data_IF_057455925205
#
_entry.id   IF_057455925205
#
_cell.length_a   1.000
_cell.length_b   1.000
_cell.length_c   1.000
_cell.angle_alpha   90.00
_cell.angle_beta   90.00
_cell.angle_gamma   90.00
#
_symmetry.space_group_name_H-M   'P 1'
#
loop_
_entity.id
_entity.type
_entity.pdbx_description
1 polymer ?
#
# COMPACT_ATOMS: atom_id res chain seq x y z
N UNK A 1 34.02 -22.02 -7.92
CA UNK A 1 32.85 -23.15 -8.52
C UNK A 1 31.81 -22.71 -8.60
N UNK A 2 31.38 -21.75 -9.91
CA UNK A 2 29.74 -21.62 -10.56
C UNK A 2 28.74 -22.21 -9.92
N UNK A 3 27.96 -21.74 -9.78
CA UNK A 3 26.61 -22.10 -9.48
C UNK A 3 25.81 -22.73 -11.17
N UNK A 4 25.26 -24.00 -11.00
CA UNK A 4 24.26 -23.88 -12.07
C UNK A 4 22.91 -23.66 -12.19
N UNK A 5 22.64 -23.45 -11.34
CA UNK A 5 21.19 -23.22 -11.48
C UNK A 5 20.94 -21.86 -10.62
N UNK A 6 20.36 -20.94 -10.80
CA UNK A 6 19.75 -19.89 -9.18
C UNK A 6 18.50 -20.38 -9.09
N UNK A 7 17.57 -19.41 -7.88
CA UNK A 7 16.29 -19.48 -7.90
C UNK A 7 16.29 -17.82 -8.25
N UNK A 8 14.78 -18.38 -8.92
CA UNK A 8 14.19 -16.99 -9.22
C UNK A 8 13.39 -16.58 -7.83
N UNK A 9 13.48 -15.41 -7.64
CA UNK A 9 13.20 -14.32 -6.67
C UNK A 9 11.79 -15.30 -6.16
N UNK A 10 11.59 -15.31 -4.79
CA UNK A 10 12.02 -14.94 -3.89
C UNK A 10 13.38 -16.25 -3.66
N UNK A 11 14.30 -15.98 -2.85
CA UNK A 11 15.54 -16.99 -2.48
C UNK A 11 15.50 -17.84 -1.08
N UNK A 12 13.99 -17.61 -1.11
CA UNK A 12 13.33 -18.56 0.44
C UNK A 12 11.75 -18.63 -0.34
N UNK A 13 11.89 -20.08 0.48
CA UNK A 13 10.41 -20.97 0.24
C UNK A 13 9.52 -19.91 1.08
N UNK A 14 8.77 -19.39 0.51
CA UNK A 14 7.58 -18.58 1.39
C UNK A 14 6.73 -19.31 1.51
N UNK A 15 6.01 -20.13 2.24
CA UNK A 15 5.07 -20.59 2.43
C UNK A 15 3.70 -19.47 3.09
N UNK A 16 2.53 -19.18 2.01
CA UNK A 16 1.27 -18.90 2.59
C UNK A 16 0.55 -19.58 3.88
N UNK A 17 0.56 -19.48 5.19
CA UNK A 17 0.79 -20.15 6.08
C UNK A 17 -0.91 -20.07 6.09
N UNK A 18 -2.07 -21.46 6.15
CA UNK A 18 -2.92 -21.18 6.36
C UNK A 18 -3.30 -22.70 7.56
N UNK A 19 -4.62 -22.33 8.65
CA UNK A 19 -4.67 -23.72 9.33
C UNK A 19 -5.46 -24.59 9.15
N UNK A 20 -5.21 -25.85 8.88
CA UNK A 20 -5.46 -27.10 8.57
C UNK A 20 -5.90 -27.54 7.19
N UNK A 21 -5.11 -26.68 6.36
CA UNK A 21 -5.61 -26.61 5.21
C UNK A 21 -3.76 -26.91 4.56
N UNK A 22 -3.79 -27.41 3.32
CA UNK A 22 -2.52 -27.93 2.44
C UNK A 22 -1.86 -26.42 1.69
N UNK A 23 -0.78 -25.87 2.73
CA UNK A 23 -0.16 -24.55 2.08
C UNK A 23 0.89 -24.91 0.89
N UNK A 24 0.86 -24.06 -0.65
CA UNK A 24 1.92 -24.46 -1.57
C UNK A 24 2.77 -23.31 -1.72
N UNK A 25 3.64 -23.83 -2.09
CA UNK A 25 4.65 -22.66 -2.27
C UNK A 25 6.01 -23.26 -3.71
N UNK A 26 5.38 -22.02 -5.17
CA UNK A 26 6.38 -22.86 -5.86
C UNK A 26 7.92 -22.19 -6.05
N UNK A 27 8.59 -22.89 -6.04
CA UNK A 27 9.60 -22.02 -6.45
C UNK A 27 9.77 -22.47 -7.61
N UNK A 28 11.29 -21.39 -8.34
CA UNK A 28 11.47 -21.78 -9.94
C UNK A 28 12.79 -21.68 -9.62
N UNK A 29 13.67 -22.37 -10.81
CA UNK A 29 15.04 -23.01 -10.76
C UNK A 29 14.98 -22.32 -12.22
N UNK A 30 16.50 -21.42 -12.41
CA UNK A 30 16.70 -21.14 -14.04
C UNK A 30 18.50 -21.93 -13.94
N UNK A 31 18.34 -22.29 -14.95
CA UNK A 31 19.46 -23.05 -15.45
C UNK A 31 20.38 -21.45 -15.76
N UNK A 32 21.48 -21.89 -15.57
CA UNK A 32 22.86 -20.54 -15.63
C UNK A 32 23.85 -21.54 -16.66
N UNK A 33 23.48 -22.56 -17.19
CA UNK A 33 24.09 -22.86 -18.50
C UNK A 33 23.30 -23.38 -19.61
N UNK A 34 23.96 -23.03 -20.81
CA UNK A 34 23.82 -22.51 -21.98
C UNK A 34 23.52 -23.63 -22.93
N UNK A 35 24.44 -24.54 -22.57
CA UNK A 35 24.50 -25.96 -23.42
C UNK A 35 24.05 -27.14 -22.91
N UNK A 36 24.57 -27.43 -21.33
CA UNK A 36 23.73 -28.87 -20.93
C UNK A 36 22.54 -28.38 -19.92
N UNK A 37 21.73 -29.52 -20.08
CA UNK A 37 20.56 -30.10 -18.88
C UNK A 37 21.22 -29.78 -17.79
N UNK A 38 20.28 -29.52 -16.87
CA UNK A 38 20.92 -29.81 -14.81
C UNK A 38 19.32 -30.18 -14.50
N UNK A 39 20.46 -31.24 -13.66
CA UNK A 39 19.29 -32.48 -13.12
C UNK A 39 19.38 -31.84 -11.92
N UNK A 40 18.27 -32.06 -11.11
CA UNK A 40 17.69 -31.34 -9.52
C UNK A 40 17.03 -32.39 -8.92
N UNK A 41 17.34 -32.55 -7.70
CA UNK A 41 16.71 -33.41 -6.71
C UNK A 41 16.45 -32.46 -5.77
N UNK A 42 15.73 -32.93 -4.86
CA UNK A 42 15.55 -31.54 -3.68
C UNK A 42 15.30 -32.59 -2.66
N UNK A 43 15.34 -32.55 -1.45
CA UNK A 43 15.91 -32.99 0.34
C UNK A 43 15.25 -31.59 0.76
N UNK A 44 14.38 -32.47 2.33
CA UNK A 44 13.95 -31.60 2.91
C UNK A 44 14.10 -32.31 4.30
N UNK A 45 14.86 -31.12 4.96
CA UNK A 45 14.57 -31.62 6.92
C UNK A 45 13.61 -31.92 7.34
N UNK A 46 12.74 -31.99 7.39
CA UNK A 46 11.15 -31.96 7.54
C UNK A 46 10.15 -32.92 6.54
N UNK A 47 10.57 -34.02 6.23
CA UNK A 47 9.79 -35.09 5.26
C UNK A 47 8.41 -35.40 5.79
N UNK A 48 8.05 -35.17 6.76
CA UNK A 48 6.92 -35.33 8.07
C UNK A 48 5.99 -34.70 7.80
N UNK A 49 6.54 -32.98 7.59
CA UNK A 49 5.55 -31.60 6.94
C UNK A 49 5.57 -31.50 5.99
N UNK A 50 6.91 -31.61 4.91
CA UNK A 50 6.37 -31.11 3.80
C UNK A 50 6.80 -32.09 2.55
N UNK A 51 5.93 -31.73 1.72
CA UNK A 51 6.22 -32.99 0.42
C UNK A 51 6.81 -32.00 -0.45
N UNK A 52 7.24 -32.66 -1.89
CA UNK A 52 7.96 -31.96 -2.78
C UNK A 52 7.63 -32.41 -3.81
N UNK A 53 6.70 -31.68 -5.17
CA UNK A 53 6.70 -32.29 -6.28
C UNK A 53 6.87 -30.94 -7.59
N UNK A 54 7.69 -31.29 -8.24
CA UNK A 54 8.03 -33.13 -8.60
C UNK A 54 9.46 -32.97 -7.86
N UNK A 55 9.77 -34.26 -6.82
CA UNK A 55 11.19 -33.99 -6.06
C UNK A 55 12.29 -34.40 -6.60
N UNK A 56 12.32 -34.32 -8.11
CA UNK A 56 13.28 -34.58 -9.02
C UNK A 56 12.93 -34.12 -10.61
N UNK A 57 14.02 -33.59 -11.01
CA UNK A 57 13.50 -33.47 -12.46
C UNK A 57 14.93 -33.23 -13.70
N UNK A 58 14.84 -32.60 -14.64
CA UNK A 58 15.87 -31.84 -15.38
C UNK A 58 15.23 -30.18 -15.79
N UNK A 59 16.67 -29.37 -15.58
CA UNK A 59 15.99 -28.15 -16.06
C UNK A 59 16.74 -27.69 -17.54
N UNK A 60 16.41 -27.93 -18.73
CA UNK A 60 16.73 -27.51 -20.11
C UNK A 60 17.87 -26.50 -20.30
N UNK A 61 18.72 -26.48 -21.05
CA UNK A 61 19.83 -25.37 -21.33
C UNK A 61 18.75 -24.35 -21.42
N UNK A 62 19.37 -22.93 -20.84
CA UNK A 62 18.79 -21.07 -20.87
C UNK A 62 17.18 -21.67 -20.43
N UNK A 63 16.90 -22.43 -19.64
CA UNK A 63 15.56 -22.47 -19.37
C UNK A 63 15.52 -22.26 -17.71
N UNK A 64 14.28 -22.87 -17.61
CA UNK A 64 13.60 -22.96 -15.66
C UNK A 64 12.78 -24.23 -15.39
N UNK A 65 12.63 -24.34 -14.52
CA UNK A 65 12.35 -25.31 -13.76
C UNK A 65 11.52 -24.98 -13.01
N UNK A 66 9.91 -25.96 -12.13
CA UNK A 66 9.52 -25.20 -10.78
C UNK A 66 9.44 -26.66 -10.35
N UNK A 67 9.02 -26.23 -8.82
CA UNK A 67 8.75 -27.55 -7.99
C UNK A 67 7.92 -26.47 -7.02
N UNK A 68 7.19 -27.72 -6.50
CA UNK A 68 6.20 -27.29 -5.42
C UNK A 68 6.54 -27.74 -4.07
N UNK A 69 6.49 -26.95 -3.02
CA UNK A 69 6.47 -27.30 -1.48
C UNK A 69 5.15 -27.26 -1.05
N UNK A 70 4.98 -28.25 -0.57
CA UNK A 70 3.43 -28.56 -0.01
C UNK A 70 4.02 -28.47 1.51
N UNK A 71 3.32 -27.93 2.37
CA UNK A 71 3.28 -28.12 3.86
C UNK A 71 1.99 -28.99 4.34
N UNK A 72 2.28 -29.88 4.70
CA UNK A 72 1.05 -30.99 4.81
C UNK A 72 -0.19 -29.63 6.16
N UNK A 73 -1.36 -30.11 6.07
CA UNK A 73 -2.36 -29.48 7.07
C UNK A 73 -1.27 -29.74 8.07
N UNK A 74 -1.44 -28.12 9.04
CA UNK A 74 -1.10 -28.05 10.63
C UNK A 74 -2.53 -27.66 11.38
N UNK A 75 -2.38 -28.01 12.52
CA UNK A 75 -3.32 -27.78 13.53
C UNK A 75 -3.17 -26.78 14.49
N UNK A 76 -1.67 -26.41 14.56
CA UNK A 76 -1.18 -24.97 15.36
C UNK A 76 -0.14 -24.19 14.78
N UNK A 77 -0.22 -23.26 14.84
CA UNK A 77 1.05 -22.28 14.06
C UNK A 77 1.90 -22.60 14.64
N UNK A 78 3.23 -22.09 13.63
CA UNK A 78 4.18 -22.63 13.61
C UNK A 78 4.99 -22.17 14.44
N UNK A 79 5.85 -22.84 15.63
CA UNK A 79 6.65 -22.51 17.21
C UNK A 79 7.63 -21.38 16.92
N UNK A 80 8.07 -21.46 15.44
CA UNK A 80 8.70 -20.31 15.02
C UNK A 80 8.50 -19.83 13.91
N UNK A 81 8.26 -18.55 13.84
CA UNK A 81 7.87 -17.49 12.41
C UNK A 81 8.46 -16.00 12.87
N UNK A 82 8.51 -15.57 11.61
CA UNK A 82 8.16 -16.25 10.01
C UNK A 82 9.17 -16.99 9.64
N UNK A 83 10.22 -17.40 10.23
CA UNK A 83 11.25 -18.34 9.80
C UNK A 83 11.60 -19.55 10.87
N UNK A 84 11.52 -20.43 9.87
CA UNK A 84 11.58 -21.75 10.68
C UNK A 84 13.26 -21.90 10.74
N UNK A 85 14.11 -22.02 11.84
CA UNK A 85 15.39 -22.57 12.07
C UNK A 85 15.75 -24.41 11.17
N UNK A 86 14.54 -24.42 11.76
CA UNK A 86 14.86 -26.38 11.70
C UNK A 86 14.51 -27.00 10.36
N UNK A 87 12.96 -25.81 9.25
CA UNK A 87 12.97 -26.34 8.09
C UNK A 87 13.44 -26.09 6.96
N UNK A 88 14.36 -26.98 6.26
CA UNK A 88 15.21 -26.59 4.88
C UNK A 88 15.01 -27.28 4.09
N UNK A 89 15.14 -26.80 2.59
CA UNK A 89 15.44 -27.59 1.50
C UNK A 89 16.59 -27.93 0.86
N UNK A 90 17.34 -28.60 0.90
CA UNK A 90 18.36 -28.86 -0.09
C UNK A 90 18.15 -29.23 -1.26
N UNK A 91 18.66 -28.37 -2.30
CA UNK A 91 18.67 -28.91 -4.03
C UNK A 91 20.05 -29.09 -4.16
N UNK A 92 19.96 -30.56 -4.41
CA UNK A 92 21.21 -31.04 -5.50
C UNK A 92 21.21 -30.69 -7.00
N UNK A 93 22.21 -30.24 -7.68
CA UNK A 93 22.73 -30.23 -9.13
C UNK A 93 23.68 -30.65 -9.66
N UNK A 94 23.49 -31.10 -10.56
CA UNK A 94 24.53 -31.99 -11.37
C UNK A 94 24.47 -31.56 -13.14
N UNK A 95 25.19 -31.73 -13.67
CA UNK A 95 25.30 -31.43 -15.28
C UNK A 95 24.70 -32.56 -15.74
N UNK A 96 23.61 -32.72 -16.49
CA UNK A 96 23.29 -34.13 -17.08
C UNK A 96 23.53 -33.95 -18.82
N UNK A 97 24.62 -35.03 -18.66
CA UNK A 97 24.90 -35.38 -20.63
C UNK A 97 24.14 -36.53 -20.83
N UNK A 98 23.64 -36.01 -21.98
CA UNK A 98 22.87 -37.74 -22.43
C UNK A 98 23.76 -38.94 -23.36
N UNK A 99 24.74 -39.20 -22.14
CA UNK A 99 25.79 -40.41 -22.85
C UNK A 99 25.51 -42.24 -22.56
N UNK A 100 24.51 -42.77 -22.67
CA UNK A 100 24.31 -44.10 -22.90
C UNK A 100 22.92 -44.12 -22.57
N UNK A 101 22.38 -45.24 -23.55
CA UNK A 101 20.88 -45.43 -24.05
C UNK A 101 20.40 -45.89 -22.62
N UNK A 102 19.12 -45.00 -22.04
CA UNK A 102 17.77 -45.25 -21.16
C UNK A 102 17.32 -44.08 -21.37
N UNK A 103 16.01 -44.17 -20.30
CA UNK A 103 14.97 -43.54 -21.19
C UNK A 103 14.88 -42.39 -20.03
N UNK A 104 14.16 -41.18 -20.98
CA UNK A 104 13.87 -39.60 -20.60
C UNK A 104 12.79 -39.62 -19.63
N UNK A 105 12.73 -40.82 -18.87
CA UNK A 105 11.44 -40.94 -17.56
C UNK A 105 12.13 -40.04 -16.05
N UNK A 106 11.28 -39.35 -15.56
CA UNK A 106 11.61 -38.81 -14.11
C UNK A 106 12.35 -39.95 -13.21
N UNK A 107 12.07 -40.94 -12.66
CA UNK A 107 11.96 -42.44 -12.36
C UNK A 107 13.30 -42.59 -12.48
N UNK A 108 13.86 -42.38 -13.71
CA UNK A 108 15.63 -42.65 -13.98
C UNK A 108 16.54 -41.40 -13.17
N UNK A 109 16.14 -40.41 -13.28
CA UNK A 109 16.93 -39.23 -12.61
C UNK A 109 17.39 -39.86 -11.07
N UNK A 110 16.39 -39.77 -10.47
CA UNK A 110 16.88 -41.16 -9.16
C UNK A 110 17.94 -41.59 -9.02
N UNK A 111 17.57 -42.88 -9.72
CA UNK A 111 18.65 -43.90 -10.09
C UNK A 111 20.27 -43.29 -10.21
N UNK A 112 20.07 -42.13 -11.48
CA UNK A 112 21.05 -41.73 -11.88
C UNK A 112 22.14 -41.29 -11.02
N UNK A 113 21.27 -40.07 -9.79
CA UNK A 113 21.70 -39.70 -8.82
C UNK A 113 22.55 -41.15 -7.65
N UNK A 114 21.69 -41.90 -8.06
CA UNK A 114 22.32 -43.11 -7.19
C UNK A 114 23.43 -43.81 -7.59
N UNK A 115 23.72 -44.14 -9.28
CA UNK A 115 24.53 -45.28 -9.57
C UNK A 115 25.76 -44.60 -10.35
N UNK A 116 26.19 -43.48 -9.47
CA UNK A 116 27.39 -42.29 -9.62
C UNK A 116 28.49 -43.20 -10.50
N UNK A 117 28.94 -42.46 -11.42
CA UNK A 117 30.17 -42.40 -12.23
C UNK A 117 31.37 -41.98 -11.81
N UNK A 118 32.33 -42.33 -11.34
CA UNK A 118 33.27 -41.40 -10.00
C UNK A 118 33.74 -40.26 -11.02
N UNK A 119 33.65 -39.60 -10.32
CA UNK A 119 34.38 -37.83 -10.41
C UNK A 119 33.14 -36.58 -10.96
N UNK A 120 32.17 -36.98 -10.95
CA UNK A 120 30.60 -35.89 -11.01
C UNK A 120 30.73 -34.85 -9.73
N UNK A 121 30.82 -33.73 -9.86
CA UNK A 121 30.86 -32.49 -8.56
C UNK A 121 29.36 -32.47 -8.13
N UNK A 122 28.56 -32.50 -7.37
CA UNK A 122 27.20 -32.15 -7.41
C UNK A 122 27.15 -30.92 -6.70
N UNK A 123 26.66 -29.46 -6.89
CA UNK A 123 26.52 -28.27 -5.99
C UNK A 123 25.41 -28.36 -5.55
N UNK A 124 25.18 -27.85 -4.14
CA UNK A 124 24.41 -27.79 -3.18
C UNK A 124 23.72 -26.25 -3.12
N UNK A 125 22.28 -26.21 -2.82
CA UNK A 125 21.58 -25.23 -2.93
C UNK A 125 20.91 -25.01 -1.89
N UNK A 126 21.04 -23.98 -0.97
CA UNK A 126 19.83 -24.58 0.67
C UNK A 126 19.00 -23.06 0.19
N UNK A 127 17.80 -23.38 0.89
CA UNK A 127 16.32 -22.84 0.85
C UNK A 127 16.13 -22.95 2.28
N UNK A 128 16.11 -21.90 2.93
CA UNK A 128 15.24 -21.35 4.41
C UNK A 128 13.73 -21.38 4.09
N UNK A 129 12.87 -22.08 5.13
CA UNK A 129 11.52 -21.81 5.25
C UNK A 129 11.08 -21.18 5.55
N UNK A 130 9.59 -19.98 5.10
CA UNK A 130 9.25 -18.85 5.83
C UNK A 130 8.08 -18.73 6.10
N UNK A 131 7.45 -18.58 6.55
CA UNK A 131 5.94 -18.36 7.02
C UNK A 131 5.32 -17.29 6.89
N UNK A 132 4.50 -16.79 5.97
CA UNK A 132 3.55 -15.73 5.76
C UNK A 132 2.46 -15.61 5.37
N UNK A 133 1.85 -14.46 5.62
CA UNK A 133 -0.11 -14.71 5.78
C UNK A 133 -0.58 -14.04 6.32
N UNK A 134 -1.88 -13.77 6.25
CA UNK A 134 -2.83 -12.75 7.35
C UNK A 134 -2.93 -13.55 8.71
N UNK A 135 -3.57 -14.66 8.86
CA UNK A 135 -3.19 -15.33 9.68
C UNK A 135 -2.16 -14.86 10.68
N UNK A 136 -1.07 -15.41 10.37
CA UNK A 136 0.06 -14.86 10.88
C UNK A 136 0.48 -13.49 11.78
N UNK A 137 -0.46 -12.92 10.65
CA UNK A 137 0.10 -11.35 10.86
C UNK A 137 -1.18 -11.15 11.96
N UNK A 138 -1.86 -11.67 11.49
CA UNK A 138 -2.95 -11.36 13.02
C UNK A 138 -2.56 -11.80 13.93
N UNK A 139 -2.08 -13.13 14.22
CA UNK A 139 -1.87 -13.38 15.30
C UNK A 139 -0.70 -12.96 15.95
N UNK A 140 0.53 -12.43 15.31
CA UNK A 140 1.58 -11.48 16.07
C UNK A 140 1.09 -10.53 16.33
N UNK A 141 -0.11 -10.02 15.69
CA UNK A 141 -0.62 -8.17 16.06
C UNK A 141 -1.45 -8.69 17.80
N UNK A 142 -2.14 -9.60 17.54
CA UNK A 142 -2.65 -10.12 18.44
C UNK A 142 -1.95 -10.31 20.00
N UNK A 143 -0.53 -10.32 19.52
CA UNK A 143 0.13 -10.95 20.88
C UNK A 143 1.21 -9.84 20.97
N UNK A 144 1.08 -8.62 20.04
CA UNK A 144 2.37 -7.57 20.21
C UNK A 144 3.53 -7.70 20.02
N UNK A 145 3.89 -8.71 19.29
CA UNK A 145 5.20 -9.40 18.77
C UNK A 145 5.45 -8.21 17.63
N UNK A 146 5.60 -6.69 17.48
CA UNK A 146 6.26 -5.98 16.65
C UNK A 146 7.43 -6.72 16.10
N UNK A 147 8.50 -7.03 15.84
CA UNK A 147 9.39 -7.68 15.22
C UNK A 147 8.67 -8.85 14.32
N UNK A 148 7.76 -9.72 14.61
CA UNK A 148 7.29 -10.84 14.08
C UNK A 148 6.34 -9.89 12.70
N UNK A 149 5.93 -9.18 13.09
CA UNK A 149 4.88 -8.05 12.39
C UNK A 149 5.51 -7.31 11.51
N UNK A 150 6.83 -7.05 11.81
CA UNK A 150 7.67 -6.05 10.85
C UNK A 150 8.23 -6.74 9.96
N UNK A 151 8.86 -8.38 10.23
CA UNK A 151 9.31 -9.17 9.45
C UNK A 151 8.42 -9.80 8.13
N UNK A 152 7.10 -9.83 8.35
CA UNK A 152 5.96 -10.76 7.81
C UNK A 152 6.10 -9.38 6.80
N UNK A 153 5.45 -8.34 7.20
CA UNK A 153 5.34 -7.10 6.18
C UNK A 153 6.36 -6.85 5.07
N UNK A 154 7.65 -6.94 6.04
CA UNK A 154 8.75 -6.99 5.11
C UNK A 154 9.46 -8.22 3.70
N UNK A 155 8.71 -8.99 3.94
CA UNK A 155 8.88 -10.16 3.32
C UNK A 155 7.34 -10.38 2.26
N UNK A 156 6.33 -9.87 2.59
CA UNK A 156 5.20 -9.82 1.77
C UNK A 156 4.46 -8.84 2.34
N UNK A 157 4.94 -7.59 1.17
CA UNK A 157 3.88 -6.33 1.72
C UNK A 157 2.30 -6.13 1.21
N UNK A 158 2.27 -7.04 0.01
CA UNK A 158 0.74 -7.03 -0.39
C UNK A 158 0.10 -8.00 0.78
N UNK A 159 0.37 -8.70 1.80
CA UNK A 159 -0.92 -9.41 2.27
C UNK A 159 -1.61 -8.18 2.93
N UNK A 160 -1.33 -6.89 3.26
CA UNK A 160 -1.68 -6.10 3.91
C UNK A 160 -2.76 -5.52 2.90
N UNK A 161 -2.92 -5.65 1.30
CA UNK A 161 -3.84 -5.37 0.19
C UNK A 161 -4.93 -6.65 0.06
N UNK A 162 -4.63 -7.29 0.88
CA UNK A 162 -5.52 -8.73 0.99
C UNK A 162 -6.34 -8.85 1.89
N UNK A 163 -6.66 -7.84 2.60
CA UNK A 163 -7.43 -7.49 4.23
C UNK A 163 -8.85 -7.08 3.13
N UNK A 164 -10.16 -7.36 4.06
CA UNK A 164 -11.07 -6.74 3.65
C UNK A 164 -11.37 -5.67 4.56
N UNK A 165 -11.82 -4.26 3.95
CA UNK A 165 -12.08 -3.61 5.54
C UNK A 165 -12.65 -4.06 6.60
N UNK A 166 -13.08 -4.67 6.79
CA UNK A 166 -13.59 -5.61 8.27
C UNK A 166 -12.51 -6.32 8.78
N UNK A 167 -11.64 -6.75 8.19
CA UNK A 167 -10.53 -7.36 8.41
C UNK A 167 -9.51 -6.69 9.19
N UNK A 168 -9.40 -5.09 8.37
CA UNK A 168 -8.31 -4.61 8.55
C UNK A 168 -8.76 -3.72 9.77
N UNK A 169 -10.36 -3.06 9.63
CA UNK A 169 -10.65 -2.63 10.97
C UNK A 169 -10.29 -3.43 12.11
N UNK A 170 -10.27 -4.75 12.14
CA UNK A 170 -10.49 -5.69 13.01
C UNK A 170 -8.91 -6.10 13.63
N UNK A 171 -8.12 -5.73 12.49
CA UNK A 171 -6.57 -5.88 12.88
C UNK A 171 -6.42 -4.71 13.48
N UNK A 172 -6.48 -3.78 13.02
CA UNK A 172 -6.43 -2.58 13.85
C UNK A 172 -6.91 -2.55 15.43
N UNK A 173 -8.20 -2.22 15.71
CA UNK A 173 -8.43 -2.97 16.55
C UNK A 173 -8.50 -3.72 17.58
N UNK A 174 -7.26 -5.23 17.14
CA UNK A 174 -6.75 -5.85 18.43
C UNK A 174 -5.42 -5.32 18.53
N UNK A 175 -4.64 -4.14 17.30
CA UNK A 175 -3.21 -3.51 17.53
C UNK A 175 -3.78 -2.74 18.76
N UNK A 176 -4.58 -2.29 18.90
CA UNK A 176 -5.07 -0.82 19.72
C UNK A 176 -4.94 -1.37 21.36
N UNK A 177 -5.15 -2.81 21.36
CA UNK A 177 -5.68 -3.09 23.18
C UNK A 177 -4.52 -4.04 23.15
N UNK A 178 -3.37 -3.70 22.78
CA UNK A 178 -1.62 -4.05 23.24
C UNK A 178 -1.21 -3.15 24.05
N UNK A 179 0.23 -3.37 24.87
CA UNK A 179 0.61 -2.84 25.72
C UNK A 179 1.24 -1.26 25.04
N UNK A 180 1.90 -2.01 23.66
CA UNK A 180 2.30 -0.48 23.18
C UNK A 180 2.03 -0.09 21.99
N UNK A 181 0.12 0.13 21.77
CA UNK A 181 -0.44 0.56 20.54
C UNK A 181 0.46 1.31 19.57
N UNK A 182 0.57 2.30 19.74
CA UNK A 182 1.56 3.69 18.72
C UNK A 182 2.37 3.04 18.29
N UNK A 183 3.28 1.52 18.48
CA UNK A 183 4.34 1.72 17.63
C UNK A 183 4.04 0.33 16.33
N UNK A 184 2.90 -0.70 16.98
CA UNK A 184 1.87 -1.49 15.93
C UNK A 184 1.24 -0.72 14.89
N UNK A 185 0.48 -0.22 15.37
CA UNK A 185 -0.59 0.56 14.67
C UNK A 185 0.42 1.30 13.19
N UNK A 186 1.61 2.34 13.79
CA UNK A 186 1.98 2.96 13.14
C UNK A 186 2.87 1.92 11.69
N UNK A 187 3.51 1.13 12.41
CA UNK A 187 3.93 0.20 11.24
C UNK A 187 2.80 -0.28 10.46
N UNK A 188 1.51 -0.74 10.80
CA UNK A 188 0.11 -1.30 9.94
C UNK A 188 0.01 -0.62 8.60
N UNK A 189 0.15 1.07 9.50
CA UNK A 189 -0.51 2.22 8.63
C UNK A 189 1.06 2.29 7.63
N UNK A 190 2.15 2.56 7.83
CA UNK A 190 3.29 2.72 6.88
C UNK A 190 3.54 1.73 5.86
N UNK A 191 3.13 0.41 6.25
CA UNK A 191 3.21 -0.70 5.79
C UNK A 191 2.15 -0.76 4.61
N UNK A 192 1.51 0.33 4.64
CA UNK A 192 -0.12 0.16 3.52
C UNK A 192 -1.93 -0.19 4.10
N UNK A 193 -1.70 -0.82 5.18
CA UNK A 193 -3.26 -0.96 5.41
C UNK A 193 -3.57 0.00 5.26
N UNK A 194 -4.89 -0.14 4.35
CA UNK A 194 -5.95 0.61 4.08
C UNK A 194 -7.45 0.23 4.65
N UNK A 195 -8.15 1.26 5.32
CA UNK A 195 -9.35 1.17 6.08
C UNK A 195 -10.38 1.94 5.08
N UNK A 196 -11.13 1.14 4.04
CA UNK A 196 -11.91 2.27 2.84
C UNK A 196 -13.08 2.35 4.31
N UNK A 197 -13.29 3.73 4.46
CA UNK A 197 -15.01 3.89 4.77
C UNK A 197 -15.63 3.93 3.63
N UNK A 198 -16.91 3.52 3.76
CA UNK A 198 -18.44 3.83 2.91
C UNK A 198 -19.42 4.60 4.13
N UNK A 199 -18.94 5.91 3.93
CA UNK A 199 -19.86 6.42 4.66
C UNK A 199 -21.57 6.15 3.89
N UNK A 200 -21.85 5.61 4.92
CA UNK A 200 -24.05 5.55 4.88
C UNK A 200 -24.41 6.04 5.69
N UNK A 201 -24.76 7.30 5.64
CA UNK A 201 -25.81 7.99 6.79
C UNK A 201 -24.98 8.08 8.50
N UNK A 202 -25.29 9.27 9.16
CA UNK A 202 -24.99 9.63 9.93
C UNK A 202 -26.33 9.35 11.01
N UNK A 203 -27.41 8.56 11.20
CA UNK A 203 -28.33 8.42 11.98
C UNK A 203 -28.80 6.69 11.51
N UNK A 204 -27.98 6.25 12.60
CA UNK A 204 -28.23 5.20 13.72
C UNK A 204 -27.68 4.90 14.67
N UNK A 205 -28.37 5.11 15.97
CA UNK A 205 -27.86 5.33 17.29
C UNK A 205 -28.00 3.61 17.40
N UNK A 206 -27.68 2.64 18.36
CA UNK A 206 -27.93 1.51 19.03
C UNK A 206 -27.89 0.50 18.43
N UNK A 207 -26.79 -0.34 18.27
CA UNK A 207 -26.68 -1.78 18.85
C UNK A 207 -25.14 -2.05 19.21
N UNK A 208 -25.04 -1.81 20.99
CA UNK A 208 -24.21 -2.59 21.76
C UNK A 208 -23.10 -3.67 21.34
N UNK A 209 -21.93 -2.94 20.87
CA UNK A 209 -20.77 -3.61 20.74
C UNK A 209 -20.00 -3.05 21.70
N UNK A 210 -19.21 -3.62 22.49
CA UNK A 210 -18.68 -3.01 23.74
C UNK A 210 -17.40 -2.91 23.23
N UNK A 211 -16.68 -1.71 22.04
CA UNK A 211 -15.82 -0.83 21.89
C UNK A 211 -15.38 -0.39 23.39
N UNK A 212 -14.22 -0.87 23.73
CA UNK A 212 -13.61 -0.42 24.84
C UNK A 212 -12.91 1.31 24.87
N UNK A 213 -13.44 1.54 25.71
CA UNK A 213 -13.05 3.53 25.50
C UNK A 213 -11.40 3.71 25.11
N UNK A 214 -10.63 2.23 24.98
CA UNK A 214 -9.23 2.75 24.36
C UNK A 214 -9.78 2.46 22.86
N UNK A 215 -10.17 1.60 22.15
CA UNK A 215 -10.75 1.95 20.88
C UNK A 215 -11.23 3.28 20.22
N UNK A 216 -11.85 4.11 20.84
CA UNK A 216 -12.30 5.05 20.69
C UNK A 216 -10.86 5.68 20.79
N UNK A 217 -10.42 6.10 22.00
CA UNK A 217 -9.16 6.72 21.71
C UNK A 217 -8.30 6.59 20.47
N UNK A 218 -8.09 5.42 20.10
CA UNK A 218 -6.94 4.93 19.04
C UNK A 218 -8.17 5.56 17.42
N UNK A 219 -9.41 5.09 17.62
CA UNK A 219 -10.08 5.85 16.26
C UNK A 219 -10.05 7.40 16.30
N UNK A 220 -10.31 8.22 17.08
CA UNK A 220 -10.36 9.79 17.70
C UNK A 220 -8.45 10.05 17.24
N UNK A 221 -7.94 9.02 18.33
CA UNK A 221 -6.30 9.96 17.80
C UNK A 221 -5.74 9.45 16.15
N UNK A 222 -6.71 8.22 15.82
CA UNK A 222 -5.89 8.42 14.22
C UNK A 222 -6.80 9.51 13.43
N UNK A 223 -8.19 9.73 13.62
CA UNK A 223 -8.88 10.62 12.86
C UNK A 223 -8.15 12.07 13.44
N UNK A 224 -8.30 12.24 14.96
CA UNK A 224 -7.05 13.54 15.26
C UNK A 224 -5.78 13.36 15.00
N UNK A 225 -5.27 12.79 14.22
CA UNK A 225 -4.25 12.51 13.89
C UNK A 225 -4.05 12.98 12.82
N UNK A 226 -4.52 12.22 11.30
CA UNK A 226 -5.12 12.76 10.45
C UNK A 226 -5.48 13.88 10.04
N UNK A 227 -6.86 14.18 11.35
CA UNK A 227 -7.32 15.83 10.89
C UNK A 227 -6.40 16.68 11.44
N UNK A 228 -5.40 16.38 12.87
CA UNK A 228 -4.51 17.31 13.07
C UNK A 228 -3.21 17.44 12.26
N UNK A 229 -2.74 16.27 11.41
CA UNK A 229 -2.17 17.00 10.34
C UNK A 229 -2.42 17.47 9.09
N UNK A 230 -3.73 17.70 9.13
CA UNK A 230 -4.43 17.92 7.98
C UNK A 230 -4.66 19.43 8.39
N UNK A 231 -5.40 19.92 9.55
CA UNK A 231 -5.38 20.91 10.16
C UNK A 231 -4.18 21.54 10.16
N UNK A 232 -3.01 21.08 10.34
CA UNK A 232 -1.56 21.96 10.25
C UNK A 232 -0.96 22.34 8.73
N UNK A 233 -1.85 21.22 7.46
CA UNK A 233 -1.70 21.77 6.01
C UNK A 233 -2.87 22.96 6.09
N UNK A 234 -3.80 22.86 6.43
CA UNK A 234 -4.69 23.98 6.79
C UNK A 234 -4.22 25.13 6.78
N UNK A 235 -3.86 24.87 8.13
CA UNK A 235 -2.97 26.19 9.14
C UNK A 235 -1.88 26.57 8.39
N UNK A 236 -1.16 26.08 7.79
CA UNK A 236 0.01 26.13 7.14
C UNK A 236 -0.32 26.76 5.97
N UNK A 237 -1.52 26.35 5.36
CA UNK A 237 -1.76 27.38 4.52
C UNK A 237 -2.60 28.68 4.59
N UNK A 238 -3.31 28.52 5.86
CA UNK A 238 -3.93 29.74 5.81
C UNK A 238 -2.59 31.07 6.22
N UNK A 239 -1.46 30.34 7.00
CA UNK A 239 -0.68 31.26 7.64
C UNK A 239 0.40 31.80 5.86
N UNK A 240 0.84 31.28 5.47
CA UNK A 240 1.41 31.49 4.06
C UNK A 240 2.60 30.43 4.41
N UNK A 241 2.71 29.68 4.74
CA UNK A 241 3.93 28.78 5.15
C UNK A 241 4.40 27.50 3.77
N UNK A 242 4.74 27.58 2.97
CA UNK A 242 4.80 26.96 1.27
C UNK A 242 5.87 25.84 1.97
N UNK A 243 7.25 26.30 2.88
CA UNK A 243 7.84 25.37 3.05
C UNK A 243 7.41 24.47 4.10
N UNK A 244 6.64 24.73 4.94
CA UNK A 244 6.08 23.80 6.24
C UNK A 244 4.44 22.60 5.18
N UNK A 245 3.89 23.39 4.78
CA UNK A 245 2.97 22.66 3.44
C UNK A 245 3.92 22.10 2.89
N UNK A 246 4.40 22.17 2.12
CA UNK A 246 5.86 21.08 1.26
C UNK A 246 6.12 19.91 2.13
N UNK A 247 6.50 20.51 3.87
CA UNK A 247 7.39 19.50 4.31
C UNK A 247 5.97 18.28 5.44
N UNK A 248 4.95 18.81 5.38
CA UNK A 248 4.21 18.26 5.82
C UNK A 248 3.11 17.43 4.69
N UNK A 249 2.90 17.67 3.82
CA UNK A 249 2.59 16.63 2.03
C UNK A 249 3.93 15.46 1.95
N UNK A 250 5.00 15.90 2.18
CA UNK A 250 6.16 15.02 2.39
C UNK A 250 5.76 13.75 3.66
N UNK A 251 5.20 14.42 4.57
CA UNK A 251 4.90 13.47 5.60
C UNK A 251 3.82 12.45 5.85
N UNK A 252 3.29 12.89 4.64
CA UNK A 252 1.82 11.74 4.62
C UNK A 252 0.46 12.75 4.68
N UNK A 253 0.48 13.95 5.31
CA UNK A 253 -0.56 15.14 5.24
C UNK A 253 -1.72 15.42 3.98
N UNK A 254 -2.53 15.25 5.08
CA UNK A 254 -3.90 15.01 4.31
C UNK A 254 -4.52 16.53 3.44
N UNK A 255 -4.44 17.21 2.31
CA UNK A 255 -4.99 18.00 2.03
C UNK A 255 -6.80 18.18 1.63
N UNK A 256 -7.26 16.63 2.03
CA UNK A 256 -8.50 16.50 2.30
C UNK A 256 -9.58 17.09 3.53
N UNK A 257 -8.89 17.40 4.57
CA UNK A 257 -9.22 18.45 5.76
C UNK A 257 -9.79 19.76 5.00
N UNK A 258 -11.25 19.39 5.75
CA UNK A 258 -11.99 20.41 6.25
C UNK A 258 -12.04 20.92 7.21
N UNK A 259 -12.35 22.28 7.49
CA UNK A 259 -12.50 23.08 8.89
C UNK A 259 -13.91 23.17 9.28
N UNK A 260 -14.59 23.64 9.82
CA UNK A 260 -16.32 23.73 10.59
C UNK A 260 -17.29 24.56 9.52
N UNK A 261 -16.37 25.37 8.55
CA UNK A 261 -17.28 25.87 7.07
C UNK A 261 -17.25 25.17 5.92
N UNK A 262 -16.66 23.57 5.86
CA UNK A 262 -16.20 22.61 4.71
C UNK A 262 -15.07 23.64 4.41
N UNK A 263 -14.25 24.45 4.23
CA UNK A 263 -13.17 24.98 3.66
C UNK A 263 -11.89 24.15 3.52
N UNK A 264 -11.34 23.94 2.53
CA UNK A 264 -9.88 23.32 2.43
C UNK A 264 -8.80 24.14 2.50
N UNK A 265 -7.53 23.83 2.81
CA UNK A 265 -6.51 23.82 2.27
C UNK A 265 -6.20 25.14 1.43
N UNK A 266 -6.66 24.86 0.33
CA UNK A 266 -6.85 25.64 -1.06
C UNK A 266 -7.75 26.88 -0.93
N UNK A 267 -9.28 26.44 -0.01
CA UNK A 267 -9.89 27.92 0.14
C UNK A 267 -8.87 28.91 1.29
N UNK A 268 -8.54 28.52 1.83
CA UNK A 268 -7.99 29.04 3.23
C UNK A 268 -6.62 29.94 2.06
N UNK A 269 -5.89 29.62 1.47
CA UNK A 269 -4.31 29.70 1.10
C UNK A 269 -4.96 30.54 0.07
N UNK A 270 -5.70 30.56 -1.12
CA UNK A 270 -6.66 31.10 -2.03
C UNK A 270 -7.71 32.68 -0.91
N UNK A 271 -8.18 32.80 0.08
CA UNK A 271 -8.67 33.86 0.99
C UNK A 271 -7.54 34.65 1.21
N UNK A 272 -6.66 34.05 1.44
CA UNK A 272 -5.26 34.74 2.67
C UNK A 272 -4.53 35.36 1.60
N UNK A 273 -4.62 34.88 -0.17
CA UNK A 273 -3.87 35.88 -1.18
C UNK A 273 -2.07 34.61 -1.06
N UNK A 274 -1.77 33.92 -0.40
CA UNK A 274 -0.61 33.23 -0.67
C UNK A 274 -0.38 32.37 -1.60
N UNK A 275 -0.08 32.96 -2.67
CA UNK A 275 0.15 32.39 -4.48
C UNK A 275 1.20 31.27 -4.19
N UNK A 276 2.03 31.34 -3.35
CA UNK A 276 3.11 30.39 -3.57
C UNK A 276 2.67 28.99 -2.87
N UNK A 277 1.93 29.10 -2.03
CA UNK A 277 0.92 27.77 -0.83
C UNK A 277 0.14 27.55 -2.25
N UNK A 278 -1.07 28.40 -3.49
CA UNK A 278 -1.65 27.72 -3.42
C UNK A 278 -0.96 27.15 -4.98
N UNK A 279 -0.08 28.15 -5.46
CA UNK A 279 1.01 26.99 -6.59
C UNK A 279 1.05 25.32 -6.50
N UNK A 280 1.87 25.47 -4.74
CA UNK A 280 2.37 24.22 -4.36
C UNK A 280 0.83 23.54 -4.67
N UNK A 281 -0.29 23.38 -3.94
CA UNK A 281 -1.44 22.98 -4.04
C UNK A 281 -1.75 22.40 -5.18
N UNK A 282 -2.10 23.61 -5.98
CA UNK A 282 -2.63 23.14 -7.43
C UNK A 282 -1.33 21.67 -8.47
N UNK A 283 -0.38 21.67 -7.76
CA UNK A 283 0.26 21.04 -8.69
C UNK A 283 0.52 19.26 -7.69
N UNK A 284 -0.50 19.15 -7.00
CA UNK A 284 -0.88 18.29 -6.23
C UNK A 284 -1.79 17.14 -7.60
N UNK A 285 -1.19 15.96 -7.59
CA UNK A 285 -2.12 15.03 -8.33
C UNK A 285 -3.07 14.67 -7.88
N UNK A 286 -4.31 15.14 -8.74
CA UNK A 286 -5.92 14.57 -8.01
C UNK A 286 -6.55 15.59 -6.95
N UNK A 287 -5.74 16.61 -7.09
CA UNK A 287 -6.87 17.57 -6.01
C UNK A 287 -7.90 18.50 -7.07
N UNK A 288 -8.70 18.41 -6.31
CA UNK A 288 -10.01 18.82 -7.03
C UNK A 288 -9.90 20.33 -6.81
N UNK A 289 -9.70 21.26 -7.68
CA UNK A 289 -9.58 22.76 -7.51
C UNK A 289 -10.85 23.56 -7.37
N UNK A 290 -12.21 22.81 -7.67
CA UNK A 290 -13.49 23.34 -8.03
C UNK A 290 -14.19 22.40 -6.39
N UNK A 291 -13.56 22.06 -5.71
CA UNK A 291 -14.50 21.61 -4.65
C UNK A 291 -14.63 23.20 -3.70
N UNK A 292 -16.31 22.60 -3.53
CA UNK A 292 -17.12 23.09 -2.62
C UNK A 292 -17.05 23.28 -1.32
N UNK A 293 -17.16 24.54 -0.80
CA UNK A 293 -17.41 24.56 1.09
C UNK A 293 -18.76 24.95 1.34
N UNK A 294 -19.35 24.75 2.27
CA UNK A 294 -20.79 24.22 2.96
C UNK A 294 -21.36 25.59 2.32
N UNK A 295 -20.75 26.75 1.69
CA UNK A 295 -21.97 27.59 1.25
C UNK A 295 -21.68 27.90 -0.44
N UNK A 296 -21.38 26.73 -1.50
CA UNK A 296 -21.28 26.23 -2.42
C UNK A 296 -19.80 27.23 -3.26
N UNK A 297 -19.17 28.04 -2.43
CA UNK A 297 -18.05 28.62 -3.02
C UNK A 297 -16.38 27.30 -2.78
N UNK A 298 -16.38 27.86 -4.37
CA UNK A 298 -14.56 27.14 -5.02
C UNK A 298 -13.93 27.93 -4.51
N UNK A 299 -12.61 27.40 -4.35
CA UNK A 299 -11.39 28.52 -4.10
C UNK A 299 -11.65 29.94 -4.88
N UNK A 300 -11.53 29.65 -6.03
CA UNK A 300 -11.54 30.97 -6.75
C UNK A 300 -12.38 32.16 -6.42
N UNK A 301 -13.84 31.89 -5.48
CA UNK A 301 -14.76 32.51 -4.82
C UNK A 301 -13.84 32.88 -3.84
N UNK A 302 -12.98 32.25 -3.02
CA UNK A 302 -12.63 33.29 -1.46
C UNK A 302 -11.08 34.00 -2.30
N UNK A 303 -10.11 33.33 -3.54
CA UNK A 303 -9.61 34.27 -4.09
C UNK A 303 -9.98 35.82 -4.24
N UNK A 304 -11.30 35.73 -4.71
CA UNK A 304 -11.46 36.92 -5.57
C UNK A 304 -12.14 37.76 -4.29
N UNK A 305 -12.70 37.20 -2.98
CA UNK A 305 -13.29 37.91 -1.63
C UNK A 305 -12.02 38.12 -0.68
N UNK A 306 -10.42 37.35 -0.73
CA UNK A 306 -9.71 37.88 -0.31
C UNK A 306 -8.66 39.10 -1.55
N UNK A 307 -9.44 39.54 -2.56
CA UNK A 307 -8.44 40.43 -3.31
C UNK A 307 -7.39 40.37 -3.81
N UNK A 308 -6.78 39.37 -3.95
CA UNK A 308 -5.12 39.50 -4.37
C UNK A 308 -5.26 38.70 -5.57
N UNK A 309 -5.23 39.94 -6.75
CA UNK A 309 -4.99 39.39 -8.53
C UNK A 309 -3.94 37.91 -8.53
N UNK A 310 -3.03 38.17 -7.93
CA UNK A 310 -1.79 37.57 -8.33
C UNK A 310 -2.24 35.61 -7.97
N UNK A 311 -3.01 35.35 -6.63
CA UNK A 311 -3.40 34.48 -6.51
C UNK A 311 -4.55 33.44 -7.32
N UNK A 312 -5.52 34.77 -7.68
CA UNK A 312 -6.74 34.31 -8.99
C UNK A 312 -5.82 34.20 -10.22
N UNK A 313 -4.80 34.84 -10.94
CA UNK A 313 -4.31 34.15 -11.90
C UNK A 313 -3.64 33.49 -11.62
N UNK A 314 -3.26 32.25 -10.72
CA UNK A 314 -2.75 31.05 -10.60
C UNK A 314 -3.66 30.18 -10.57
N UNK A 315 -4.67 30.17 -9.98
CA UNK A 315 -6.21 29.39 -10.22
C UNK A 315 -6.56 29.45 -11.38
N UNK A 316 -7.08 30.53 -12.37
CA UNK A 316 -7.30 30.55 -13.28
C UNK A 316 -6.57 29.94 -14.37
N UNK A 317 -5.27 29.82 -14.28
CA UNK A 317 -4.41 29.56 -15.05
C UNK A 317 -3.73 28.04 -15.30
N UNK A 318 -4.79 27.00 -13.88
CA UNK A 318 -4.55 26.03 -13.45
C UNK A 318 -6.22 25.90 -13.97
N UNK A 319 -6.68 26.42 -14.64
CA UNK A 319 -8.30 25.27 -15.66
C UNK A 319 -9.73 25.83 -14.37
N UNK A 320 -9.78 26.08 -13.01
CA UNK A 320 -10.39 26.31 -12.41
C UNK A 320 -12.06 26.46 -13.33
N UNK A 321 -12.53 26.37 -12.86
CA UNK A 321 -14.45 26.84 -13.62
C UNK A 321 -14.59 28.00 -13.01
N UNK A 322 -14.31 28.90 -14.11
CA UNK A 322 -14.31 30.36 -13.83
C UNK A 322 -15.63 31.11 -13.79
N UNK A 323 -16.91 30.38 -14.24
CA UNK A 323 -17.95 30.13 -13.96
C UNK A 323 -18.65 29.70 -13.32
N UNK A 324 -18.29 29.40 -11.61
CA UNK A 324 -18.40 28.69 -10.78
C UNK A 324 -19.99 29.18 -9.93
N UNK A 325 -20.91 28.75 -9.69
CA UNK A 325 -21.75 29.39 -8.78
C UNK A 325 -22.06 28.91 -7.42
N UNK A 326 -22.22 29.48 -6.47
CA UNK A 326 -22.54 29.24 -5.00
C UNK A 326 -23.94 29.12 -4.89
N UNK A 327 -24.01 28.71 -3.57
CA UNK A 327 -25.39 28.48 -3.18
C UNK A 327 -26.37 29.48 -3.43
N UNK A 328 -25.86 30.88 -3.46
CA UNK A 328 -26.55 32.06 -3.31
C UNK A 328 -26.82 32.60 -4.98
N UNK A 329 -26.24 31.62 -6.08
CA UNK A 329 -25.94 32.07 -7.45
C UNK A 329 -25.18 33.29 -7.71
N UNK A 330 -24.38 33.64 -6.79
CA UNK A 330 -22.99 34.17 -6.85
C UNK A 330 -22.10 33.70 -7.61
N UNK A 331 -21.44 34.22 -8.60
CA UNK A 331 -19.95 33.89 -9.62
C UNK A 331 -19.14 34.92 -9.25
N UNK A 332 -17.33 33.91 -9.43
CA UNK A 332 -16.60 35.09 -9.04
C UNK A 332 -16.73 36.27 -9.73
N UNK A 333 -16.81 36.21 -11.22
CA UNK A 333 -17.24 37.45 -11.10
C UNK A 333 -18.08 38.76 -10.32
N UNK A 334 -19.08 38.15 -10.37
CA UNK A 334 -20.33 38.85 -9.60
C UNK A 334 -19.94 39.28 -8.02
N UNK A 335 -19.23 38.56 -7.73
CA UNK A 335 -18.26 38.86 -6.17
C UNK A 335 -17.28 40.24 -6.40
N UNK A 336 -16.15 39.75 -7.33
CA UNK A 336 -15.23 40.80 -7.65
C UNK A 336 -15.77 42.07 -7.91
N UNK A 337 -17.07 42.27 -8.56
CA UNK A 337 -17.60 43.66 -9.23
C UNK A 337 -18.01 44.31 -7.29
N UNK A 338 -19.20 43.04 -6.78
CA UNK A 338 -19.45 43.82 -5.62
C UNK A 338 -18.55 44.20 -4.48
N UNK A 339 -17.45 43.61 -4.77
CA UNK A 339 -16.07 44.13 -3.75
C UNK A 339 -15.15 45.25 -4.17
N UNK A 340 -15.53 45.54 -5.51
CA UNK A 340 -14.72 46.85 -6.49
C UNK A 340 -13.39 46.52 -6.83
N UNK A 341 -13.20 44.89 -7.52
CA UNK A 341 -11.73 44.54 -7.64
C UNK A 341 -11.95 44.42 -9.42
N UNK A 342 -11.74 45.47 -9.65
CA UNK A 342 -11.76 46.13 -11.17
C UNK A 342 -10.81 45.15 -12.12
N UNK A 343 -9.71 45.18 -11.23
CA UNK A 343 -8.66 44.52 -11.90
C UNK A 343 -8.43 43.06 -11.85
N UNK A 344 -9.37 42.25 -10.75
CA UNK A 344 -9.89 40.92 -10.88
C UNK A 344 -11.01 40.91 -11.86
N UNK A 345 -11.67 41.47 -11.90
CA UNK A 345 -13.10 41.62 -13.40
C UNK A 345 -12.66 41.93 -14.60
N UNK A 346 -11.55 42.30 -14.77
CA UNK A 346 -10.78 42.14 -16.24
C UNK A 346 -10.45 41.00 -16.52
N UNK A 347 -9.37 40.47 -15.29
CA UNK A 347 -8.69 39.26 -15.27
C UNK A 347 -9.69 37.98 -15.95
N UNK A 348 -11.03 38.08 -14.86
CA UNK A 348 -11.81 37.04 -14.92
C UNK A 348 -12.68 37.37 -16.21
N UNK A 349 -12.97 38.41 -17.03
CA UNK A 349 -13.65 38.58 -18.30
C UNK A 349 -12.53 37.92 -19.37
N UNK A 350 -11.15 38.61 -19.02
CA UNK A 350 -10.48 37.85 -20.18
C UNK A 350 -9.83 36.31 -20.18
N UNK A 351 -10.25 35.64 -19.09
CA UNK A 351 -10.99 34.04 -19.03
C UNK A 351 -11.99 33.31 -19.50
N UNK A 352 -13.04 34.17 -19.52
CA UNK A 352 -14.19 34.06 -20.09
C UNK A 352 -15.30 33.82 -18.94
N UNK A 353 -15.38 34.95 -18.03
CA UNK A 353 -16.12 34.38 -17.47
C UNK A 353 -17.15 35.43 -18.06
N UNK A 354 -18.69 35.03 -17.66
CA UNK A 354 -19.60 35.41 -18.08
C UNK A 354 -20.45 36.21 -17.35
N UNK A 355 -21.60 37.59 -17.60
CA UNK A 355 -22.30 38.00 -16.69
C UNK A 355 -22.87 37.55 -16.25
N UNK A 356 -23.56 36.34 -15.99
CA UNK A 356 -24.94 35.57 -16.05
C UNK A 356 -25.42 35.72 -14.45
N UNK A 357 -26.38 36.73 -14.59
CA UNK A 357 -27.33 37.21 -13.42
C UNK A 357 -28.59 36.42 -13.58
N UNK A 358 -28.67 35.08 -13.56
CA UNK A 358 -30.25 34.24 -12.56
C UNK A 358 -30.07 34.55 -11.71
N UNK A 359 -30.56 35.68 -11.38
CA UNK A 359 -31.58 35.45 -10.24
C UNK A 359 -32.86 35.32 -10.82
N UNK A 360 -33.07 34.24 -10.25
CA UNK A 360 -34.07 33.25 -9.76
C UNK A 360 -35.10 33.29 -8.98
N UNK A 361 -34.88 34.22 -8.11
CA UNK A 361 -36.01 34.20 -6.67
C UNK A 361 -37.10 35.15 -6.99
N UNK A 362 -38.60 34.53 -7.31
CA UNK A 362 -39.60 34.74 -7.19
C UNK A 362 -40.15 34.19 -6.51
#
# INVERSE_FOLDING_TARGET
>A
MEALVEVCEPSEVRIEFALNCKCRATVRLRSLTATTSVAFKIQTSSPNKFLVNPPSGLIPPSSFATFQVILKPQSHFPRSYPRSPADRFLIKTAEFSPNSSGPTHPESINSWFASRPYGFSTRDLKLKVTFVGPLLLRHAVTHGDLDAVRNLIKRQRSILADFSPTQAESLLSDATQLDNPDDMVHLLLEAGLRIIHNPKDPHEADTNTNIGPSCLIYFFKIEEVVVEVGEEVFEASRRGDATRVEALLRGGGSVKYRDRYGLTALHAAAFKGHKDVVGVLCELAGLDLDCEDEEGHVPLHMAVEGGDVGTVRVLVEKGVNVNAVNKRGATPLYMARIWGHDDICELLVSRGAVYSVTSTLD
#
